data_IF_401477690732
#
_entry.id   IF_401477690732
#
_cell.length_a   1.000
_cell.length_b   1.000
_cell.length_c   1.000
_cell.angle_alpha   90.00
_cell.angle_beta   90.00
_cell.angle_gamma   90.00
#
_symmetry.space_group_name_H-M   'P 1'
#
loop_
_entity.id
_entity.type
_entity.pdbx_description
1 polymer ?
#
# COMPACT_ATOMS: atom_id res chain seq x y z
N UNK A 1 -15.21 -17.54 -24.41
CA UNK A 1 -15.83 -17.03 -23.23
C UNK A 1 -15.57 -15.26 -22.89
N UNK A 2 -14.88 -14.79 -24.44
CA UNK A 2 -14.58 -13.35 -24.78
C UNK A 2 -16.02 -12.11 -24.60
N UNK A 3 -17.24 -12.90 -25.57
CA UNK A 3 -18.03 -12.42 -24.99
C UNK A 3 -19.07 -11.37 -24.21
N UNK A 4 -18.57 -11.61 -23.12
CA UNK A 4 -19.10 -11.29 -21.32
C UNK A 4 -18.46 -9.74 -21.20
N UNK A 5 -16.80 -10.38 -21.21
CA UNK A 5 -15.98 -8.97 -21.30
C UNK A 5 -16.49 -8.03 -21.96
N UNK A 6 -16.88 -8.18 -23.58
CA UNK A 6 -16.72 -7.31 -24.47
C UNK A 6 -18.18 -6.52 -23.98
N UNK A 7 -19.00 -7.22 -23.79
CA UNK A 7 -20.25 -6.68 -23.33
C UNK A 7 -20.35 -5.80 -22.40
N UNK A 8 -19.46 -6.14 -21.25
CA UNK A 8 -19.29 -5.21 -19.79
C UNK A 8 -18.38 -3.88 -20.27
N UNK A 9 -17.64 -3.86 -21.07
CA UNK A 9 -16.32 -3.57 -21.11
C UNK A 9 -16.65 -2.01 -20.33
N UNK A 10 -17.77 -1.67 -21.06
CA UNK A 10 -17.91 0.07 -20.66
C UNK A 10 -18.50 0.25 -19.22
N UNK A 11 -19.34 -0.72 -18.44
CA UNK A 11 -19.23 -0.49 -17.20
C UNK A 11 -18.13 -0.84 -16.31
N UNK A 12 -17.34 -1.97 -17.22
CA UNK A 12 -15.69 -2.11 -15.79
C UNK A 12 -15.22 -0.93 -16.03
N UNK A 13 -14.98 0.29 -17.48
CA UNK A 13 -14.27 1.36 -17.07
C UNK A 13 -14.93 1.99 -16.21
N UNK A 14 -16.55 2.77 -16.18
CA UNK A 14 -16.89 3.33 -15.42
C UNK A 14 -16.91 3.06 -14.26
N UNK A 15 -16.55 1.97 -13.39
CA UNK A 15 -16.60 1.40 -12.55
C UNK A 15 -15.16 1.48 -12.04
N UNK A 16 -13.79 1.21 -12.85
CA UNK A 16 -12.61 1.48 -12.56
C UNK A 16 -11.92 3.35 -12.36
N UNK A 17 -13.21 4.12 -13.21
CA UNK A 17 -12.29 5.92 -13.57
C UNK A 17 -13.34 5.87 -12.68
N UNK A 18 -14.19 5.99 -11.84
CA UNK A 18 -15.02 6.26 -10.85
C UNK A 18 -13.87 6.93 -9.70
N UNK A 19 -13.38 6.18 -9.67
CA UNK A 19 -11.92 6.33 -8.20
C UNK A 19 -11.12 7.68 -8.78
N UNK A 20 -10.69 7.94 -10.63
CA UNK A 20 -9.36 8.73 -10.73
C UNK A 20 -9.22 10.09 -10.14
N UNK A 21 -10.45 10.74 -9.92
CA UNK A 21 -10.29 11.87 -9.09
C UNK A 21 -9.81 11.84 -7.58
N UNK A 22 -10.34 10.60 -6.77
CA UNK A 22 -9.81 10.36 -5.86
C UNK A 22 -8.09 10.41 -5.95
N UNK A 23 -8.03 9.20 -6.36
CA UNK A 23 -6.59 8.36 -6.90
C UNK A 23 -5.85 9.77 -7.37
N UNK A 24 -5.89 11.09 -7.98
CA UNK A 24 -5.32 11.75 -8.48
C UNK A 24 -4.75 12.35 -6.82
N UNK A 25 -5.93 12.99 -6.58
CA UNK A 25 -5.60 14.37 -5.69
C UNK A 25 -5.16 13.66 -4.62
N UNK A 26 -5.48 12.46 -3.68
CA UNK A 26 -4.54 11.99 -2.88
C UNK A 26 -2.97 11.57 -3.42
N UNK A 27 -2.98 11.18 -4.33
CA UNK A 27 -1.32 11.30 -4.63
C UNK A 27 -0.77 12.43 -5.15
N UNK A 28 -1.51 13.55 -5.46
CA UNK A 28 -0.76 14.67 -5.49
C UNK A 28 -0.61 15.47 -3.89
N UNK A 29 -1.23 14.99 -2.99
CA UNK A 29 -1.42 15.26 -1.67
C UNK A 29 -0.19 14.69 -0.97
N UNK A 30 0.15 13.49 -1.54
CA UNK A 30 1.08 12.51 -0.54
C UNK A 30 2.46 12.38 -1.52
N UNK A 31 2.42 13.53 -2.87
CA UNK A 31 3.88 13.40 -3.17
C UNK A 31 4.31 11.80 -4.25
N UNK A 32 3.08 11.20 -4.65
CA UNK A 32 3.12 10.15 -5.23
C UNK A 32 2.54 9.87 -6.75
N UNK A 33 3.56 9.17 -7.42
CA UNK A 33 2.74 9.09 -8.83
C UNK A 33 1.34 8.24 -9.03
N UNK A 34 0.49 8.98 -9.79
CA UNK A 34 -0.83 9.02 -9.53
C UNK A 34 -1.09 6.86 -10.60
N UNK A 35 -0.21 7.46 -11.21
CA UNK A 35 -0.07 5.82 -12.34
C UNK A 35 0.60 4.82 -11.44
N UNK A 36 0.94 4.88 -10.40
CA UNK A 36 2.05 3.79 -9.78
C UNK A 36 0.52 3.40 -8.98
N UNK A 37 -0.29 4.73 -8.59
CA UNK A 37 -1.17 4.46 -7.04
C UNK A 37 -2.68 3.41 -7.66
N UNK A 38 -2.87 3.67 -9.21
CA UNK A 38 -3.79 3.41 -9.92
C UNK A 38 -3.56 2.07 -10.09
N UNK A 39 -2.07 1.73 -10.82
CA UNK A 39 -1.64 0.37 -11.11
C UNK A 39 -1.70 -0.68 -9.63
N UNK A 40 -1.28 -0.23 -8.47
CA UNK A 40 -1.50 -1.22 -7.23
C UNK A 40 -2.96 -1.66 -7.27
N UNK A 41 -3.64 -0.45 -7.28
CA UNK A 41 -5.35 -1.00 -6.91
C UNK A 41 -5.66 -1.70 -7.76
N UNK A 42 -5.17 -2.20 -9.54
CA UNK A 42 -5.73 -2.82 -10.26
C UNK A 42 -4.87 -3.84 -10.08
N UNK A 43 -3.71 -4.37 -9.72
CA UNK A 43 -3.08 -5.21 -9.05
C UNK A 43 -3.84 -6.53 -7.99
N UNK A 44 -3.92 -5.04 -6.70
CA UNK A 44 -4.57 -5.88 -5.08
C UNK A 44 -5.67 -6.40 -5.27
N UNK A 45 -6.87 -5.33 -6.33
CA UNK A 45 -7.95 -5.48 -6.00
C UNK A 45 -9.34 -5.51 -7.38
N UNK A 46 -8.24 -5.41 -8.07
CA UNK A 46 -8.90 -4.97 -9.37
C UNK A 46 -10.38 -4.24 -9.75
N UNK A 47 -9.68 -3.02 -8.63
CA UNK A 47 -10.48 -2.06 -8.20
C UNK A 47 -11.75 -2.06 -7.81
N UNK A 48 -12.17 -3.45 -6.86
CA UNK A 48 -13.26 -3.84 -5.90
C UNK A 48 -12.72 -3.46 -4.38
N UNK A 49 -13.40 -2.46 -4.07
CA UNK A 49 -13.10 -2.51 -2.79
C UNK A 49 -13.75 -3.14 -1.52
N UNK A 50 -14.45 -3.85 -1.58
CA UNK A 50 -14.55 -4.73 -0.86
C UNK A 50 -13.95 -5.87 -0.30
N UNK A 51 -13.94 -6.38 1.66
CA UNK A 51 -13.09 -6.89 2.19
C UNK A 51 -13.11 -8.46 1.64
N UNK A 52 -11.96 -9.28 1.79
CA UNK A 52 -11.90 -10.22 2.32
C UNK A 52 -11.29 -10.96 3.62
N UNK A 53 -12.17 -10.83 4.56
CA UNK A 53 -11.90 -10.69 5.90
C UNK A 53 -10.86 -12.24 6.28
N UNK A 54 -11.15 -13.59 5.40
CA UNK A 54 -10.38 -14.42 5.71
C UNK A 54 -9.41 -14.59 5.41
N UNK A 55 -8.83 -13.36 4.26
CA UNK A 55 -7.64 -13.45 3.95
C UNK A 55 -6.89 -12.63 4.94
N UNK A 56 -7.71 -11.63 5.07
CA UNK A 56 -7.19 -10.58 6.14
C UNK A 56 -6.76 -8.84 5.10
N UNK A 57 -7.44 -8.67 3.89
CA UNK A 57 -6.86 -8.24 2.72
C UNK A 57 -8.09 -7.30 2.44
N UNK A 58 -7.92 -6.03 2.89
CA UNK A 58 -9.29 -4.69 3.22
C UNK A 58 -8.93 -3.96 1.98
N UNK A 59 -10.30 -3.48 1.59
CA UNK A 59 -10.33 -2.26 0.69
C UNK A 59 -9.27 -2.15 -0.85
N UNK A 60 -9.39 -1.04 -1.50
CA UNK A 60 -8.65 -1.25 -2.62
C UNK A 60 -7.01 -1.54 -3.11
N UNK A 61 -7.04 -1.42 -1.89
CA UNK A 61 -5.35 -1.54 -1.60
C UNK A 61 -5.09 -3.11 -1.24
N UNK A 62 -6.18 -4.28 -0.87
CA UNK A 62 -6.05 -5.09 -0.03
C UNK A 62 -5.19 -5.33 1.32
N UNK A 63 -5.32 -3.85 1.99
CA UNK A 63 -4.58 -3.73 2.87
C UNK A 63 -4.72 -4.92 4.34
N UNK A 64 -3.86 -5.66 5.01
CA UNK A 64 -3.38 -5.96 6.06
C UNK A 64 -3.32 -5.76 6.94
N UNK A 65 -3.55 -6.12 8.06
CA UNK A 65 -3.05 -5.63 9.55
C UNK A 65 -1.57 -5.14 9.91
N UNK A 66 -0.57 -5.62 9.02
CA UNK A 66 0.55 -5.45 8.64
C UNK A 66 0.89 -4.21 8.23
N UNK A 67 -0.13 -3.98 7.37
CA UNK A 67 0.05 -2.48 6.18
C UNK A 67 -0.86 -1.87 7.27
N UNK A 68 -1.59 -1.73 7.96
CA UNK A 68 -1.90 -1.01 8.61
C UNK A 68 -1.26 -0.47 9.86
N UNK A 69 -0.48 -1.80 10.34
CA UNK A 69 0.95 -0.99 11.06
C UNK A 69 1.69 -0.23 10.58
N UNK A 70 2.23 -0.87 8.88
CA UNK A 70 3.30 0.26 8.81
C UNK A 70 2.31 1.81 8.56
N UNK A 71 1.60 1.84 8.21
CA UNK A 71 1.55 2.91 8.21
C UNK A 71 1.32 3.70 9.57
N UNK A 72 0.70 3.25 10.57
CA UNK A 72 0.34 4.05 11.73
C UNK A 72 1.83 4.22 12.41
N UNK A 73 3.08 3.62 12.41
CA UNK A 73 4.26 3.67 12.63
C UNK A 73 4.85 4.72 11.93
N UNK A 74 4.70 4.87 10.50
CA UNK A 74 5.47 5.86 10.04
C UNK A 74 5.08 6.95 9.38
N UNK A 75 3.47 7.07 9.74
CA UNK A 75 2.94 8.33 9.34
C UNK A 75 2.07 9.00 10.70
N UNK A 76 2.91 9.60 11.47
CA UNK A 76 2.77 10.28 12.83
C UNK A 76 1.22 11.02 12.78
N UNK A 77 1.46 11.77 11.95
CA UNK A 77 -0.39 12.56 11.43
C UNK A 77 -1.01 11.35 10.85
N UNK A 78 -0.99 10.86 10.66
CA UNK A 78 -2.35 10.15 10.17
C UNK A 78 -2.60 8.99 11.32
N UNK A 79 -1.28 8.17 12.12
CA UNK A 79 -1.61 7.92 13.61
C UNK A 79 -2.78 8.54 14.69
N UNK A 80 -2.30 9.63 14.52
CA UNK A 80 -2.76 10.85 15.92
C UNK A 80 -4.65 11.18 15.35
N UNK A 81 -4.63 10.98 13.87
CA UNK A 81 -5.81 10.76 12.64
C UNK A 81 -7.08 10.11 13.76
N UNK A 82 -6.03 8.62 13.69
CA UNK A 82 -7.02 7.50 14.46
C UNK A 82 -6.70 7.50 15.42
N UNK A 83 -5.73 7.45 16.01
CA UNK A 83 -6.20 7.65 17.49
C UNK A 83 -6.80 8.87 18.22
N UNK A 84 -6.88 10.01 17.96
CA UNK A 84 -7.89 10.49 18.17
C UNK A 84 -9.57 10.42 18.31
N UNK A 85 -9.69 9.77 16.90
CA UNK A 85 -10.68 9.07 16.34
C UNK A 85 -11.55 8.05 17.81
N UNK A 86 -10.15 7.22 18.43
CA UNK A 86 -10.42 6.19 19.22
C UNK A 86 -10.70 6.36 20.52
N UNK A 87 -9.79 7.49 21.11
CA UNK A 87 -9.77 7.51 22.51
C UNK A 87 -9.83 9.44 22.87
N UNK A 88 -10.21 10.01 21.52
CA UNK A 88 -10.02 11.49 22.00
C UNK A 88 -8.68 12.08 21.81
N UNK A 89 -8.78 13.53 21.85
CA UNK A 89 -7.53 14.07 22.37
C UNK A 89 -6.47 13.74 23.34
N UNK A 90 -7.35 13.80 24.73
CA UNK A 90 -6.25 13.32 25.43
C UNK A 90 -5.49 11.79 25.35
N UNK A 91 -6.05 10.66 24.81
CA UNK A 91 -5.67 9.62 24.88
C UNK A 91 -4.58 9.22 24.15
N UNK A 92 -3.87 10.46 23.10
CA UNK A 92 -3.14 10.21 21.84
C UNK A 92 -1.82 11.22 22.35
N UNK A 93 -1.25 11.06 23.12
CA UNK A 93 0.16 11.81 23.89
C UNK A 93 1.13 10.94 23.30
N UNK A 94 0.98 9.61 23.56
CA UNK A 94 2.10 8.46 23.26
C UNK A 94 2.77 8.42 21.55
N UNK A 95 3.64 8.08 21.28
CA UNK A 95 3.65 7.56 19.69
C UNK A 95 3.56 6.22 19.45
N UNK A 96 2.83 5.86 18.53
CA UNK A 96 2.36 4.46 17.94
C UNK A 96 3.53 3.12 18.44
N UNK A 97 4.70 3.25 18.45
CA UNK A 97 6.00 2.40 18.82
C UNK A 97 5.55 2.07 20.31
N UNK A 98 5.22 3.13 21.35
CA UNK A 98 5.37 3.05 22.88
C UNK A 98 4.33 2.71 23.50
N UNK A 99 3.31 2.81 22.33
CA UNK A 99 1.64 1.98 22.65
C UNK A 99 2.03 0.12 23.18
N UNK A 100 1.04 0.15 24.14
CA UNK A 100 1.44 -1.62 24.79
C UNK A 100 0.64 -2.41 23.29
N UNK A 101 1.00 -3.67 22.97
CA UNK A 101 0.22 -4.43 22.15
C UNK A 101 -1.03 -4.14 21.39
N UNK A 102 -2.34 -4.19 22.72
CA UNK A 102 -3.53 -4.67 23.10
C UNK A 102 -4.03 -3.08 21.72
N UNK A 103 -3.55 -1.96 22.44
CA UNK A 103 -4.05 -0.56 22.11
C UNK A 103 -3.41 -0.68 20.28
N UNK A 104 -2.21 -1.02 20.30
CA UNK A 104 -1.67 -1.16 18.69
C UNK A 104 -2.59 -2.37 17.76
N UNK A 105 -2.96 -3.04 18.45
CA UNK A 105 -4.00 -3.85 17.44
C UNK A 105 -5.09 -3.49 17.57
N UNK A 106 -5.47 -2.74 18.52
CA UNK A 106 -7.01 -2.02 18.19
C UNK A 106 -6.80 -0.88 17.55
N UNK A 107 -5.96 -0.56 16.93
CA UNK A 107 -5.88 0.67 16.10
C UNK A 107 -5.45 0.55 14.65
N UNK A 108 -5.01 -0.91 14.93
CA UNK A 108 -4.57 -1.41 13.64
C UNK A 108 -5.95 -1.91 12.97
N UNK A 109 -6.99 -2.47 13.43
CA UNK A 109 -8.03 -3.33 13.65
C UNK A 109 -9.12 -1.75 13.29
N UNK A 110 -9.06 -0.24 13.89
CA UNK A 110 -9.35 0.91 13.52
C UNK A 110 -9.36 1.05 12.10
N UNK A 111 -8.11 1.06 11.52
CA UNK A 111 -7.39 1.50 10.24
C UNK A 111 -7.86 0.78 9.64
N UNK A 112 -7.92 -0.32 9.54
CA UNK A 112 -9.28 -1.60 8.83
C UNK A 112 -10.39 -1.28 8.43
N UNK A 113 -11.20 -1.34 9.30
CA UNK A 113 -12.73 -0.85 9.46
C UNK A 113 -13.19 0.50 9.11
N UNK A 114 -12.02 1.29 9.03
CA UNK A 114 -12.74 3.15 8.13
C UNK A 114 -12.04 2.90 6.75
N UNK A 115 -11.79 1.40 6.26
CA UNK A 115 -11.60 1.01 4.43
C UNK A 115 -12.82 0.06 4.19
N UNK A 116 -13.14 -0.54 5.12
CA UNK A 116 -14.08 -1.47 4.77
C UNK A 116 -15.19 -1.28 4.04
N UNK A 117 -15.65 -1.39 2.60
CA UNK A 117 -16.14 -0.69 1.65
C UNK A 117 -17.61 -1.87 1.65
N UNK A 118 -17.67 -2.82 1.72
CA UNK A 118 -18.97 -3.86 1.89
C UNK A 118 -20.16 -3.63 3.08
N UNK A 119 -21.02 -2.84 1.85
CA UNK A 119 -22.44 -2.45 2.01
C UNK A 119 -23.85 -3.18 1.41
N UNK A 120 -24.48 -4.44 2.37
CA UNK A 120 -25.44 -4.77 1.75
C UNK A 120 -26.31 -4.10 1.53
N UNK A 121 -26.94 -3.15 1.54
CA UNK A 121 -27.79 -1.95 1.49
C UNK A 121 -27.72 -0.91 0.18
N UNK A 122 -25.85 -1.03 -0.37
CA UNK A 122 -25.54 0.00 -0.67
C UNK A 122 -26.20 -0.54 -2.29
N UNK A 123 -26.11 0.28 -3.40
CA UNK A 123 -26.14 0.24 -4.53
C UNK A 123 -24.61 -0.78 -4.79
N UNK A 124 -25.01 -2.03 -5.58
CA UNK A 124 -23.76 -2.45 -6.03
C UNK A 124 -23.16 -2.75 -4.66
N UNK A 125 -23.89 -3.23 -3.73
CA UNK A 125 -23.21 -3.93 -2.33
C UNK A 125 -22.16 -3.10 -1.69
N UNK A 126 -21.68 -1.78 -2.60
CA UNK A 126 -20.33 -1.01 -1.90
C UNK A 126 -20.72 0.24 -1.32
N UNK A 127 -19.91 0.91 -0.59
CA UNK A 127 -19.90 1.60 0.67
C UNK A 127 -18.78 3.00 -0.63
N UNK A 128 -19.57 4.06 -1.78
CA UNK A 128 -18.60 4.68 -2.47
C UNK A 128 -17.53 5.46 -1.97
N UNK A 129 -17.86 6.22 -0.31
CA UNK A 129 -17.22 6.96 -0.31
C UNK A 129 -15.88 6.01 1.30
N UNK A 130 -16.47 5.04 1.33
CA UNK A 130 -15.08 4.27 2.03
C UNK A 130 -14.24 3.83 0.83
N UNK A 131 -14.79 3.45 -0.21
CA UNK A 131 -13.55 3.10 -1.37
C UNK A 131 -12.71 4.47 -1.42
N UNK A 132 -13.49 5.72 -1.40
CA UNK A 132 -12.46 6.81 -1.70
C UNK A 132 -11.67 6.79 -0.12
N UNK A 133 -12.07 6.32 0.92
CA UNK A 133 -11.38 6.43 2.06
C UNK A 133 -10.28 5.85 1.58
N UNK A 134 -10.41 4.10 1.29
CA UNK A 134 -9.53 3.25 1.25
C UNK A 134 -8.84 3.50 -0.03
N UNK A 135 -8.71 4.50 -0.83
CA UNK A 135 -7.66 4.87 -1.50
C UNK A 135 -7.04 6.28 -0.78
N UNK A 136 -7.09 6.76 -0.18
CA UNK A 136 -6.35 7.87 0.89
C UNK A 136 -5.64 7.18 1.65
N UNK A 137 -6.17 6.26 2.19
CA UNK A 137 -5.05 5.27 3.37
C UNK A 137 -4.06 4.42 2.53
N UNK A 138 -4.37 4.30 1.21
CA UNK A 138 -3.21 2.99 0.61
C UNK A 138 -1.96 4.14 0.18
N UNK A 139 -2.78 5.36 -0.08
CA UNK A 139 -1.94 6.37 -0.10
C UNK A 139 -0.64 7.10 0.50
N UNK A 140 -0.95 7.05 2.05
CA UNK A 140 -0.64 7.14 3.23
C UNK A 140 0.14 6.03 3.35
N UNK A 141 0.06 5.04 3.17
CA UNK A 141 0.48 3.49 3.26
C UNK A 141 1.61 3.29 2.28
N UNK A 142 1.59 3.86 1.29
CA UNK A 142 2.74 3.69 -0.06
C UNK A 142 3.40 5.18 0.31
N UNK A 143 3.42 5.93 0.84
CA UNK A 143 4.00 6.95 2.03
C UNK A 143 4.77 6.63 2.49
N UNK A 144 4.07 5.58 3.93
CA UNK A 144 4.81 5.11 4.68
C UNK A 144 5.75 4.15 4.31
N UNK A 145 5.51 3.30 3.19
CA UNK A 145 6.02 2.11 2.35
C UNK A 145 7.93 2.89 2.17
N UNK A 146 7.84 4.27 1.75
CA UNK A 146 8.43 4.66 1.33
C UNK A 146 9.95 5.45 2.13
N UNK A 147 9.11 5.70 3.25
CA UNK A 147 9.82 6.06 3.75
C UNK A 147 11.08 5.18 5.13
N UNK A 148 9.60 3.34 5.15
CA UNK A 148 10.74 2.52 5.20
C UNK A 148 11.57 2.22 4.67
N UNK A 149 11.62 2.24 3.27
CA UNK A 149 12.24 1.85 2.30
C UNK A 149 13.73 2.34 2.47
N UNK A 150 13.69 3.66 2.82
CA UNK A 150 15.05 4.97 3.16
C UNK A 150 15.59 4.23 3.65
N UNK A 151 14.95 4.45 5.35
CA UNK A 151 15.45 3.44 6.60
C UNK A 151 16.23 1.97 6.12
N UNK A 152 15.49 1.10 5.41
CA UNK A 152 15.80 0.21 5.32
C UNK A 152 17.24 0.07 4.58
N UNK A 153 16.94 0.55 3.43
CA UNK A 153 18.35 1.04 2.53
C UNK A 153 19.49 1.41 2.65
N UNK A 154 19.72 2.23 3.91
CA UNK A 154 20.31 3.03 4.63
C UNK A 154 21.21 2.19 5.60
N UNK A 155 20.16 1.17 6.31
CA UNK A 155 21.01 0.26 7.02
C UNK A 155 21.63 -0.98 6.42
N UNK A 156 21.13 -1.11 5.42
CA UNK A 156 21.55 -2.41 4.76
C UNK A 156 22.67 -1.88 4.08
N UNK A 157 22.98 -0.72 3.88
CA UNK A 157 23.84 -0.37 2.94
C UNK A 157 24.91 0.87 3.50
N UNK A 158 24.47 1.45 4.26
CA UNK A 158 24.70 2.96 4.82
C UNK A 158 25.10 3.67 3.82
N UNK A 159 24.16 4.16 2.74
CA UNK A 159 23.85 5.34 1.77
C UNK A 159 22.55 5.26 1.73
N UNK A 160 22.26 6.39 0.94
CA UNK A 160 20.91 7.04 0.43
C UNK A 160 20.63 6.39 -0.70
N UNK A 161 19.71 6.22 -0.96
CA UNK A 161 18.93 5.56 -1.92
C UNK A 161 19.24 6.02 -3.41
N UNK A 162 19.14 7.83 -3.53
CA UNK A 162 19.65 8.18 -4.57
C UNK A 162 21.30 8.17 -5.12
N UNK A 163 22.01 8.12 -3.84
CA UNK A 163 23.28 7.57 -4.49
C UNK A 163 23.95 6.02 -5.08
N UNK A 164 22.92 5.38 -5.63
CA UNK A 164 23.08 3.90 -5.91
C UNK A 164 21.42 3.74 -7.20
N UNK A 165 20.39 4.21 -6.36
CA UNK A 165 19.17 4.14 -7.33
C UNK A 165 18.54 4.67 -8.57
N UNK A 166 17.90 4.77 -9.33
CA UNK A 166 17.24 5.92 -10.13
C UNK A 166 15.81 5.65 -9.32
N UNK A 167 15.19 7.18 -9.96
CA UNK A 167 13.96 7.36 -9.08
C UNK A 167 12.67 5.88 -9.41
N UNK A 168 12.66 5.57 -10.60
CA UNK A 168 12.42 4.15 -10.92
C UNK A 168 12.70 2.91 -10.49
N UNK A 169 13.77 2.90 -10.02
CA UNK A 169 14.45 1.28 -9.13
C UNK A 169 13.89 1.60 -7.98
N UNK A 170 14.06 2.72 -7.42
CA UNK A 170 13.94 3.08 -5.89
C UNK A 170 12.06 2.73 -5.95
N UNK A 171 11.33 3.23 -6.63
CA UNK A 171 9.78 3.03 -6.73
C UNK A 171 9.68 1.39 -7.00
N UNK A 172 10.81 0.79 -7.32
CA UNK A 172 10.33 -0.74 -7.40
C UNK A 172 10.77 -1.23 -6.42
N UNK A 173 11.70 -0.73 -5.45
CA UNK A 173 12.06 -1.18 -4.03
C UNK A 173 10.96 -0.66 -2.85
N UNK A 174 10.38 0.53 -3.04
CA UNK A 174 9.18 0.71 -2.13
C UNK A 174 7.95 -0.14 -2.27
N UNK A 175 7.95 -0.36 -3.83
CA UNK A 175 6.18 -1.08 -3.86
C UNK A 175 6.92 -2.50 -3.57
N UNK A 176 7.97 -3.37 -3.55
CA UNK A 176 8.49 -4.64 -2.81
C UNK A 176 8.29 -4.57 -1.50
N UNK A 177 8.50 -3.19 -1.00
CA UNK A 177 8.23 -3.03 0.45
C UNK A 177 6.97 -2.95 1.42
N UNK A 178 6.26 -2.64 0.27
CA UNK A 178 4.61 -2.40 0.18
C UNK A 178 3.98 -4.00 0.38
N UNK A 179 4.51 -4.78 -0.72
CA UNK A 179 3.83 -6.14 -0.62
C UNK A 179 4.79 -7.48 0.16
N UNK A 180 6.35 -7.69 0.19
CA UNK A 180 6.63 -8.47 0.98
C UNK A 180 7.31 -7.59 2.34
N UNK A 181 7.35 -6.86 2.23
CA UNK A 181 7.47 -6.07 3.47
C UNK A 181 9.16 -5.57 3.85
N UNK A 182 9.02 -5.33 4.91
CA UNK A 182 10.78 -4.55 5.46
C UNK A 182 12.09 -5.74 5.46
N UNK A 183 11.66 -7.22 6.04
CA UNK A 183 12.61 -7.94 6.20
C UNK A 183 12.70 -8.66 4.73
N UNK A 184 12.27 -8.97 4.20
CA UNK A 184 12.37 -9.46 2.78
C UNK A 184 13.78 -8.34 2.21
N UNK A 185 12.83 -7.14 2.11
CA UNK A 185 13.66 -5.89 1.44
C UNK A 185 15.29 -5.94 2.14
N UNK A 186 15.54 -5.58 3.12
CA UNK A 186 16.71 -5.86 3.87
C UNK A 186 17.47 -6.81 3.35
N UNK A 187 17.14 -8.13 3.44
CA UNK A 187 18.02 -9.06 3.40
C UNK A 187 18.47 -9.28 1.91
N UNK A 188 17.47 -8.76 1.13
CA UNK A 188 17.56 -8.68 -0.37
C UNK A 188 18.86 -7.92 -0.59
N UNK A 189 18.73 -7.04 -0.11
CA UNK A 189 19.83 -5.40 -0.28
C UNK A 189 21.09 -5.95 0.29
N UNK A 190 21.04 -6.40 1.26
CA UNK A 190 22.04 -7.30 1.90
C UNK A 190 22.57 -8.20 1.32
N UNK A 191 22.21 -9.14 0.52
CA UNK A 191 22.81 -10.22 -0.43
C UNK A 191 23.21 -9.40 -1.47
N UNK A 192 22.68 -8.54 -1.96
CA UNK A 192 23.15 -7.87 -3.33
C UNK A 192 24.67 -7.24 -3.13
N UNK A 193 25.37 -6.47 -2.00
CA UNK A 193 26.13 -5.76 -1.57
C UNK A 193 26.23 -4.21 -2.29
N UNK A 194 26.20 -4.41 -3.66
CA UNK A 194 26.49 -3.26 -4.04
C UNK A 194 24.85 -3.01 -4.92
N UNK A 195 23.53 -2.58 -4.43
CA UNK A 195 22.60 -2.60 -5.10
C UNK A 195 22.39 -1.32 -6.19
N UNK A 196 22.80 -1.36 -7.11
CA UNK A 196 22.52 0.05 -8.24
C UNK A 196 21.14 -0.40 -9.26
N UNK A 197 20.89 -1.22 -9.01
CA UNK A 197 19.50 -1.36 -9.55
C UNK A 197 18.34 -2.41 -9.22
N UNK A 198 17.24 -2.39 -9.44
CA UNK A 198 16.79 -3.35 -9.50
C UNK A 198 16.42 -4.68 -9.65
N UNK A 199 17.08 -4.89 -10.79
CA UNK A 199 17.23 -6.26 -10.97
C UNK A 199 18.24 -7.18 -10.05
N UNK A 200 19.30 -6.02 -9.81
CA UNK A 200 20.49 -6.87 -8.76
C UNK A 200 19.47 -6.80 -7.38
N UNK A 201 19.10 -6.28 -6.93
CA UNK A 201 18.40 -6.66 -5.67
C UNK A 201 16.89 -7.28 -5.51
N UNK A 202 16.32 -7.21 -6.78
CA UNK A 202 15.40 -8.38 -6.89
C UNK A 202 15.83 -10.11 -7.29
N UNK A 203 17.11 -10.68 -7.96
CA UNK A 203 17.65 -11.56 -8.17
C UNK A 203 18.13 -11.86 -6.33
N UNK A 204 18.05 -11.47 -5.84
CA UNK A 204 18.73 -11.75 -4.01
C UNK A 204 17.65 -11.12 -3.03
N UNK A 205 15.86 -11.95 -3.58
CA UNK A 205 14.96 -12.09 -2.26
C UNK A 205 15.13 -13.50 -2.01
N UNK A 206 14.59 -14.16 -1.41
CA UNK A 206 14.90 -15.29 -0.87
C UNK A 206 13.35 -16.20 -1.39
N UNK A 207 13.34 -17.31 -1.19
CA UNK A 207 12.58 -18.06 -1.79
C UNK A 207 10.89 -17.97 -0.83
N UNK A 208 10.89 -17.77 0.51
CA UNK A 208 10.15 -17.27 0.90
C UNK A 208 9.54 -15.63 0.95
N UNK A 209 10.47 -14.69 -0.01
CA UNK A 209 9.96 -13.04 -0.59
C UNK A 209 9.69 -12.86 -2.26
N UNK A 210 10.42 -14.20 -2.67
CA UNK A 210 10.05 -14.09 -4.22
C UNK A 210 8.89 -13.51 -4.92
N UNK A 211 8.04 -13.90 -4.13
CA UNK A 211 6.56 -12.68 -4.23
C UNK A 211 6.64 -10.72 -4.89
N UNK A 212 7.50 -10.48 -3.95
CA UNK A 212 8.27 -9.34 -3.97
C UNK A 212 8.61 -9.03 -5.11
N UNK A 213 9.92 -9.21 -5.74
CA UNK A 213 9.68 -9.73 -7.09
C UNK A 213 8.72 -9.52 -8.29
N UNK A 214 8.01 -10.63 -8.49
CA UNK A 214 6.69 -10.85 -8.97
C UNK A 214 5.70 -9.96 -9.23
N UNK A 215 5.29 -8.89 -8.07
CA UNK A 215 4.82 -8.23 -7.37
C UNK A 215 4.72 -6.68 -8.68
N UNK A 216 6.70 -6.54 -8.87
CA UNK A 216 6.77 -5.31 -9.27
C UNK A 216 6.24 -5.60 -10.65
N UNK A 217 6.22 -7.01 -11.49
CA UNK A 217 6.20 -7.50 -12.87
C UNK A 217 4.81 -7.10 -13.04
N UNK A 218 4.04 -7.23 -11.92
CA UNK A 218 2.53 -7.63 -12.53
C UNK A 218 1.96 -6.29 -12.43
N UNK A 219 2.79 -4.73 -11.74
CA UNK A 219 2.45 -3.63 -11.74
C UNK A 219 2.93 -2.51 -12.64
N UNK A 220 4.03 -3.13 -13.48
CA UNK A 220 4.74 -2.87 -14.87
C UNK A 220 3.43 -2.91 -15.53
N UNK A 221 3.32 -4.14 -15.84
CA UNK A 221 2.35 -4.75 -16.47
C UNK A 221 0.79 -3.82 -16.85
N UNK A 222 0.46 -3.02 -15.99
CA UNK A 222 -0.18 -2.03 -15.68
C UNK A 222 -0.44 -0.45 -16.11
N UNK A 223 1.39 -0.48 -16.27
CA UNK A 223 1.81 0.88 -16.19
C UNK A 223 2.06 0.72 -17.75
N UNK A 224 2.39 -0.01 -18.82
CA UNK A 224 2.48 0.00 -20.05
C UNK A 224 1.50 1.06 -20.99
N UNK A 225 2.13 1.10 -21.79
CA UNK A 225 0.95 1.79 -22.55
C UNK A 225 -0.05 1.70 -23.49
#
# INVERSE_FOLDING_TARGET
NGCGIELTKDQVLTWQNQFDSVILSSSQAAELPPKVVKAVIAVESQFWPAANWTLGEIGLGQMTTYGADLVLMWRPAFFQTICRQTYGEVGCTTQYQFLDSSTQYLLRGMVLRDIEATCPNCPGGVDIEKGNQAIRVLTETLNASCLQSTRIFNLATGKQPAALLSYDDYWRLVLANYHAGAGCVYQALRKTRNPNSWNSIAANFSSGCASGAEYIRRIEGQIKP
#
